data_IF_421078261737
#
_entry.id   IF_421078261737
#
_cell.length_a   1.000
_cell.length_b   1.000
_cell.length_c   1.000
_cell.angle_alpha   90.00
_cell.angle_beta   90.00
_cell.angle_gamma   90.00
#
_symmetry.space_group_name_H-M   'P 1'
#
loop_
_entity.id
_entity.type
_entity.pdbx_description
1 polymer ?
#
# COMPACT_ATOMS: atom_id res chain seq x y z
N UNK A 1 -10.41 2.39 33.71
CA UNK A 1 -10.85 0.60 33.05
C UNK A 1 -9.99 0.87 32.02
N UNK A 2 -9.11 0.03 31.76
CA UNK A 2 -7.92 -0.07 30.81
C UNK A 2 -8.30 -1.75 30.20
N UNK A 3 -9.65 -1.63 29.65
CA UNK A 3 -9.80 -2.53 28.42
C UNK A 3 -8.62 -3.32 28.09
N UNK A 4 -7.94 -4.23 28.35
CA UNK A 4 -7.04 -5.31 27.15
C UNK A 4 -7.82 -5.43 26.13
N UNK A 5 -6.91 -4.90 24.91
CA UNK A 5 -8.02 -4.89 23.40
C UNK A 5 -8.30 -6.55 23.14
N UNK A 6 -9.64 -6.74 22.89
CA UNK A 6 -9.84 -8.12 22.62
C UNK A 6 -8.98 -8.50 21.36
N UNK A 7 -8.65 -9.90 21.13
CA UNK A 7 -7.63 -10.30 19.91
C UNK A 7 -9.13 -10.62 19.19
N UNK A 8 -8.15 -9.14 17.97
CA UNK A 8 -8.81 -9.19 16.65
C UNK A 8 -8.95 -7.73 16.66
N UNK A 9 -8.74 -6.65 17.62
CA UNK A 9 -8.76 -5.21 17.67
C UNK A 9 -7.48 -4.75 17.29
N UNK A 10 -5.91 -5.27 17.29
CA UNK A 10 -4.54 -5.27 17.01
C UNK A 10 -4.57 -5.63 15.67
N UNK A 11 -3.96 -5.22 15.00
CA UNK A 11 -3.56 -5.51 13.20
C UNK A 11 -1.95 -4.94 13.02
N UNK A 12 -1.29 -6.10 13.06
CA UNK A 12 -0.27 -5.90 13.36
C UNK A 12 0.58 -6.29 11.62
N UNK A 13 1.53 -4.58 11.31
CA UNK A 13 1.48 -4.48 9.84
C UNK A 13 3.35 -4.53 9.52
N UNK A 14 4.15 -5.45 8.71
CA UNK A 14 5.10 -5.55 8.37
C UNK A 14 5.38 -4.22 7.17
N UNK A 15 5.79 -2.77 6.84
CA UNK A 15 6.30 -2.21 5.85
C UNK A 15 7.33 -2.81 5.11
N UNK A 16 7.17 -3.17 3.84
CA UNK A 16 9.08 -3.67 3.76
C UNK A 16 9.32 -2.50 2.45
N UNK A 17 10.33 -2.17 3.49
CA UNK A 17 11.40 -0.90 2.70
C UNK A 17 12.88 -1.84 1.95
N UNK A 18 12.76 -1.28 0.67
CA UNK A 18 13.83 -1.97 0.11
C UNK A 18 14.04 -1.64 -1.55
N UNK A 19 15.23 -1.58 -2.10
CA UNK A 19 15.61 -1.78 -3.49
C UNK A 19 14.59 -2.65 -4.33
N UNK A 20 14.65 -2.11 -5.55
CA UNK A 20 14.34 -3.06 -6.79
C UNK A 20 15.46 -3.34 -7.84
N UNK A 21 15.24 -4.88 -8.25
CA UNK A 21 16.23 -4.41 -9.38
C UNK A 21 15.58 -4.21 -10.25
N UNK A 22 15.95 -3.59 -11.07
CA UNK A 22 15.33 -3.04 -12.00
C UNK A 22 14.93 -4.08 -13.28
N UNK A 23 13.60 -4.00 -13.51
CA UNK A 23 12.95 -5.27 -14.51
C UNK A 23 13.04 -6.29 -14.41
N UNK A 24 13.87 -7.09 -13.36
CA UNK A 24 14.16 -8.45 -12.65
C UNK A 24 13.32 -8.86 -12.15
N UNK A 25 12.42 -9.68 -12.09
CA UNK A 25 11.37 -10.34 -11.85
C UNK A 25 11.25 -11.63 -10.85
N UNK A 26 12.59 -12.40 -11.07
CA UNK A 26 13.17 -13.65 -10.58
C UNK A 26 14.05 -12.81 -9.79
N UNK A 27 15.04 -11.86 -9.22
CA UNK A 27 15.97 -11.30 -8.47
C UNK A 27 14.97 -10.73 -7.53
N UNK A 28 13.98 -10.08 -7.71
CA UNK A 28 12.99 -9.49 -7.19
C UNK A 28 12.12 -10.44 -6.24
N UNK A 29 11.61 -11.53 -6.70
CA UNK A 29 10.81 -12.61 -5.85
C UNK A 29 11.81 -13.31 -5.40
N UNK A 30 13.33 -13.58 -5.54
CA UNK A 30 14.02 -14.13 -4.52
C UNK A 30 14.19 -13.36 -3.07
N UNK A 31 14.42 -11.95 -3.65
CA UNK A 31 14.59 -10.98 -2.68
C UNK A 31 13.88 -11.03 -1.49
N UNK A 32 12.20 -10.80 -1.74
CA UNK A 32 10.83 -10.83 -1.20
C UNK A 32 11.11 -11.92 -0.43
N UNK A 33 11.35 -13.31 -0.99
CA UNK A 33 11.33 -14.50 -0.43
C UNK A 33 12.10 -14.53 0.96
N UNK A 34 13.72 -14.19 1.05
CA UNK A 34 14.37 -13.73 1.57
C UNK A 34 14.28 -13.32 3.06
N UNK A 35 13.27 -12.09 2.26
CA UNK A 35 12.83 -10.89 3.49
C UNK A 35 11.92 -11.53 4.47
N UNK A 36 10.89 -12.36 3.88
CA UNK A 36 9.64 -13.19 4.29
C UNK A 36 10.13 -14.19 5.35
N UNK A 37 11.47 -14.73 4.99
CA UNK A 37 11.74 -15.67 5.51
C UNK A 37 12.34 -15.40 6.83
N UNK A 38 12.75 -13.88 7.06
CA UNK A 38 13.13 -13.40 8.40
C UNK A 38 12.21 -12.93 9.01
N UNK A 39 10.96 -12.13 8.50
CA UNK A 39 9.89 -11.93 9.38
C UNK A 39 9.27 -12.67 10.85
N UNK A 40 10.22 -12.27 11.72
CA UNK A 40 9.84 -13.03 13.43
C UNK A 40 8.36 -12.73 14.00
N UNK A 41 7.91 -13.27 14.20
CA UNK A 41 6.72 -13.21 15.03
C UNK A 41 5.62 -13.19 14.95
N UNK A 42 4.28 -12.37 15.32
CA UNK A 42 3.42 -12.63 14.78
C UNK A 42 2.86 -10.82 13.71
N UNK A 43 2.56 -11.25 12.90
CA UNK A 43 2.17 -10.35 11.65
C UNK A 43 0.95 -10.72 10.94
N UNK A 44 0.01 -9.45 10.48
CA UNK A 44 -0.95 -10.31 10.49
C UNK A 44 -1.34 -9.89 8.69
N UNK A 45 -0.29 -8.55 8.45
CA UNK A 45 -0.19 -7.96 7.06
C UNK A 45 1.22 -7.41 6.64
N UNK A 46 2.03 -7.86 5.83
CA UNK A 46 3.08 -7.37 4.79
C UNK A 46 2.63 -7.39 3.85
N UNK A 47 3.50 -5.68 3.82
CA UNK A 47 3.30 -4.76 2.41
C UNK A 47 4.63 -4.24 2.05
N UNK A 48 3.92 -4.67 0.77
CA UNK A 48 5.30 -4.80 -0.64
C UNK A 48 5.48 -3.02 -0.90
N UNK A 49 6.07 -2.28 -1.78
CA UNK A 49 5.85 -1.49 -2.46
C UNK A 49 5.34 -1.20 -3.99
N UNK A 50 4.88 -0.08 -4.81
CA UNK A 50 4.62 0.01 -6.13
C UNK A 50 5.48 -0.79 -6.64
N UNK A 51 5.04 -1.57 -7.92
CA UNK A 51 5.79 -2.48 -8.65
C UNK A 51 6.91 -3.45 -8.29
N UNK A 52 6.82 -3.98 -7.12
CA UNK A 52 7.80 -4.22 -6.61
C UNK A 52 8.72 -5.78 -7.23
N UNK A 53 8.60 -6.18 -8.45
CA UNK A 53 8.85 -6.94 -8.88
C UNK A 53 9.67 -6.37 -10.21
N UNK A 54 9.66 -5.11 -10.66
CA UNK A 54 9.70 -4.51 -11.86
C UNK A 54 10.65 -3.38 -11.78
N UNK A 55 10.06 -2.66 -10.36
CA UNK A 55 10.10 -1.03 -10.62
C UNK A 55 9.45 -0.48 -11.66
N UNK A 56 9.38 0.96 -11.17
CA UNK A 56 8.59 1.49 -12.36
C UNK A 56 8.52 1.90 -13.90
N UNK A 57 8.55 0.59 -14.40
CA UNK A 57 8.71 0.43 -15.46
C UNK A 57 8.17 0.82 -16.59
N UNK A 58 7.89 1.40 -18.26
CA UNK A 58 7.23 1.78 -18.67
C UNK A 58 6.86 0.43 -19.88
N UNK A 59 7.61 -0.43 -19.55
CA UNK A 59 7.73 -1.09 -20.81
C UNK A 59 6.48 -2.44 -20.40
N UNK A 60 5.63 -2.23 -20.12
CA UNK A 60 4.37 -2.84 -19.97
C UNK A 60 3.27 -3.91 -20.41
N UNK A 61 3.92 -4.13 -22.04
CA UNK A 61 3.24 -5.16 -22.53
C UNK A 61 4.39 -6.21 -22.14
N UNK A 62 6.15 -6.03 -22.17
CA UNK A 62 6.94 -7.09 -21.92
C UNK A 62 6.97 -7.91 -20.21
N UNK A 63 6.35 -6.87 -19.58
CA UNK A 63 6.15 -7.24 -18.52
C UNK A 63 5.43 -7.76 -17.02
N UNK A 64 4.12 -6.98 -17.90
CA UNK A 64 2.74 -7.84 -17.60
C UNK A 64 2.70 -9.08 -17.42
N UNK A 65 2.02 -9.80 -16.27
CA UNK A 65 1.53 -11.08 -16.30
C UNK A 65 0.11 -10.50 -15.94
N UNK A 66 -0.57 -12.00 -16.15
CA UNK A 66 -2.37 -12.46 -15.76
C UNK A 66 -2.02 -12.73 -14.07
N UNK A 67 -3.36 -12.33 -13.65
CA UNK A 67 -3.42 -12.53 -12.21
C UNK A 67 -2.37 -14.22 -11.70
N UNK A 68 -2.84 -14.75 -12.55
CA UNK A 68 -2.65 -16.56 -12.63
C UNK A 68 -0.71 -16.45 -12.95
N UNK A 69 0.01 -15.54 -13.42
CA UNK A 69 1.46 -15.23 -13.35
C UNK A 69 2.19 -15.84 -12.50
N UNK A 70 3.51 -15.43 -12.68
CA UNK A 70 4.57 -15.61 -11.88
C UNK A 70 4.15 -15.29 -10.16
N UNK A 71 4.10 -14.27 -10.34
CA UNK A 71 4.20 -13.16 -9.50
C UNK A 71 3.20 -13.27 -8.39
N UNK A 72 1.96 -13.13 -8.59
CA UNK A 72 0.76 -13.27 -7.61
C UNK A 72 0.09 -15.25 -7.22
N UNK A 73 1.30 -16.00 -8.01
CA UNK A 73 1.52 -17.26 -7.68
C UNK A 73 2.52 -17.27 -6.72
N UNK A 74 3.52 -16.32 -6.59
CA UNK A 74 4.53 -16.45 -5.27
C UNK A 74 4.15 -15.80 -4.12
N UNK A 75 2.93 -14.88 -4.42
CA UNK A 75 2.45 -13.83 -2.97
C UNK A 75 1.72 -14.80 -2.56
N UNK A 76 0.42 -16.06 -3.40
CA UNK A 76 -0.49 -16.74 -2.68
C UNK A 76 0.05 -17.49 -2.29
N UNK A 77 1.39 -18.07 -2.24
CA UNK A 77 2.37 -19.40 -1.73
C UNK A 77 3.01 -18.52 -0.57
N UNK A 78 3.23 -17.21 -0.49
CA UNK A 78 3.84 -16.33 0.81
C UNK A 78 2.61 -16.71 1.75
N UNK A 79 1.84 -16.07 0.68
CA UNK A 79 0.80 -15.83 2.26
C UNK A 79 0.01 -16.74 2.52
N UNK A 80 0.01 -18.17 1.75
CA UNK A 80 -0.67 -19.32 2.77
C UNK A 80 0.69 -19.49 4.11
N UNK A 81 1.55 -19.86 3.35
CA UNK A 81 2.93 -20.14 4.36
C UNK A 81 3.28 -19.82 5.50
N UNK A 82 3.44 -18.18 5.39
CA UNK A 82 3.40 -17.05 6.76
C UNK A 82 2.04 -17.28 7.34
N UNK A 83 1.20 -17.77 7.26
CA UNK A 83 -0.44 -16.96 7.22
C UNK A 83 -0.04 -15.99 7.65
N UNK A 84 -0.14 -14.82 6.42
CA UNK A 84 -0.17 -13.39 6.57
C UNK A 84 -1.15 -12.89 5.49
N UNK A 85 -1.69 -11.62 5.70
CA UNK A 85 -2.12 -11.04 4.32
C UNK A 85 -0.84 -10.27 3.32
N UNK A 86 -0.71 -9.89 2.11
CA UNK A 86 0.49 -9.69 1.74
C UNK A 86 -0.48 -8.62 0.61
N UNK A 87 0.22 -7.55 0.71
CA UNK A 87 -0.32 -6.38 -0.21
C UNK A 87 1.14 -5.40 -1.05
N UNK A 88 0.62 -5.10 -1.78
CA UNK A 88 1.77 -4.60 -2.67
C UNK A 88 0.82 -4.14 -4.56
N UNK A 89 1.75 -3.74 -5.13
CA UNK A 89 1.36 -3.69 -6.68
C UNK A 89 2.10 -3.90 -7.77
N UNK A 90 1.67 -4.25 -8.69
CA UNK A 90 2.36 -5.15 -10.16
C UNK A 90 1.73 -4.64 -11.14
N UNK A 91 3.11 -4.92 -12.58
CA UNK A 91 2.32 -4.90 -13.82
C UNK A 91 1.48 -5.66 -14.20
N UNK A 92 -0.23 -5.83 -14.24
CA UNK A 92 -1.04 -6.43 -14.82
C UNK A 92 -1.60 -6.46 -15.94
N UNK A 93 -1.46 -7.72 -16.62
CA UNK A 93 -2.53 -8.01 -18.17
C UNK A 93 -3.69 -8.59 -17.92
N UNK A 94 -4.62 -7.73 -18.31
CA UNK A 94 -6.01 -8.17 -18.41
C UNK A 94 -6.29 -8.57 -20.25
N UNK A 95 -6.61 -8.99 -20.70
CA UNK A 95 -7.06 -8.67 -21.99
C UNK A 95 -5.92 -8.45 -22.91
N UNK A 96 -6.03 -7.40 -23.69
CA UNK A 96 -4.75 -6.44 -24.53
C UNK A 96 -4.41 -5.65 -23.76
N UNK A 97 -4.83 -4.82 -22.38
CA UNK A 97 -4.34 -3.97 -22.11
C UNK A 97 -3.61 -4.24 -20.74
N UNK A 98 -2.95 -3.14 -19.83
CA UNK A 98 -2.32 -3.25 -19.37
C UNK A 98 -1.96 -2.76 -17.79
N UNK A 99 -2.58 -2.84 -16.73
CA UNK A 99 -2.82 -2.16 -15.27
C UNK A 99 -1.20 -1.87 -14.29
N UNK A 100 -1.66 -0.83 -13.31
CA UNK A 100 -0.37 -0.44 -12.60
C UNK A 100 -1.68 -1.30 -11.23
N UNK A 101 -1.39 -2.79 -11.01
CA UNK A 101 -2.67 -3.41 -10.79
C UNK A 101 -1.84 -3.70 -8.90
N UNK A 102 -2.89 -2.98 -8.29
CA UNK A 102 -2.69 -3.38 -6.39
C UNK A 102 -3.31 -4.12 -6.28
N UNK A 103 -2.86 -5.47 -5.19
CA UNK A 103 -3.15 -6.71 -4.86
C UNK A 103 -3.21 -6.46 -3.25
N UNK A 104 -4.43 -7.83 -2.66
CA UNK A 104 -4.03 -7.99 -1.53
C UNK A 104 -4.66 -9.23 -1.52
N UNK A 105 -3.63 -9.69 -1.07
CA UNK A 105 -3.64 -11.68 -1.04
C UNK A 105 -3.58 -12.21 0.26
N UNK A 106 -5.04 -12.68 0.25
CA UNK A 106 -5.23 -13.42 1.90
C UNK A 106 -4.58 -15.00 2.29
N UNK A 107 -4.13 -15.19 3.41
CA UNK A 107 -3.66 -16.54 3.37
C UNK A 107 -4.71 -17.86 3.27
N UNK A 108 -6.22 -17.53 3.38
CA UNK A 108 -7.28 -18.49 2.63
C UNK A 108 -7.48 -18.23 1.37
N UNK A 109 -6.37 -17.68 0.59
CA UNK A 109 -6.51 -17.85 -0.81
C UNK A 109 -7.56 -16.67 -1.47
N UNK A 110 -8.48 -15.93 -0.77
CA UNK A 110 -8.84 -14.52 -1.15
C UNK A 110 -7.92 -13.76 -1.54
N UNK A 111 -8.40 -12.91 -3.09
CA UNK A 111 -7.52 -12.09 -3.77
C UNK A 111 -8.47 -10.79 -3.85
N UNK A 112 -7.71 -10.06 -4.09
CA UNK A 112 -8.53 -8.59 -4.19
C UNK A 112 -7.80 -7.84 -4.89
N UNK A 113 -7.95 -6.98 -5.98
CA UNK A 113 -7.13 -6.14 -6.83
C UNK A 113 -7.88 -5.12 -7.00
N UNK A 114 -6.89 -4.15 -7.17
CA UNK A 114 -6.88 -2.70 -7.74
C UNK A 114 -6.32 -1.68 -8.45
N UNK A 115 -6.92 -1.79 -9.70
CA UNK A 115 -6.28 -0.91 -10.67
C UNK A 115 -5.75 0.89 -10.66
N UNK A 116 -4.91 1.01 -10.48
CA UNK A 116 -4.69 2.15 -9.82
C UNK A 116 -5.52 3.26 -10.97
N UNK A 117 -6.00 4.25 -10.49
CA UNK A 117 -6.86 5.13 -11.07
C UNK A 117 -6.16 6.73 -11.60
N UNK A 118 -5.17 7.20 -11.15
CA UNK A 118 -4.42 8.29 -11.20
C UNK A 118 -2.91 7.86 -11.72
N UNK A 119 -2.73 7.69 -13.33
CA UNK A 119 -1.54 6.94 -13.55
C UNK A 119 -0.54 8.37 -13.78
N UNK A 120 0.37 8.74 -13.49
CA UNK A 120 1.87 9.53 -13.42
C UNK A 120 2.12 10.21 -14.38
N UNK A 121 1.37 11.53 -15.09
CA UNK A 121 1.51 12.10 -16.43
C UNK A 121 3.00 12.24 -16.35
N UNK A 122 3.63 12.54 -15.90
CA UNK A 122 5.44 12.98 -16.19
C UNK A 122 5.94 11.95 -16.53
N UNK A 123 6.00 10.95 -15.62
CA UNK A 123 5.90 9.95 -16.06
C UNK A 123 5.45 8.64 -17.23
N UNK A 124 4.90 9.37 -18.42
CA UNK A 124 4.14 8.94 -19.63
C UNK A 124 3.48 7.88 -19.24
N UNK A 125 3.08 7.57 -17.48
CA UNK A 125 2.24 5.87 -17.33
C UNK A 125 1.19 5.80 -18.05
N UNK A 126 0.13 6.53 -18.42
CA UNK A 126 -0.96 6.70 -19.50
C UNK A 126 -0.93 6.40 -20.59
N UNK A 127 0.22 6.56 -21.15
CA UNK A 127 0.68 5.87 -22.64
C UNK A 127 0.63 4.15 -22.38
N UNK A 128 0.77 3.67 -21.62
CA UNK A 128 1.15 2.15 -21.14
C UNK A 128 0.20 1.41 -20.18
N UNK A 129 -0.95 2.42 -19.45
CA UNK A 129 -1.60 1.50 -18.52
C UNK A 129 -2.61 2.21 -18.34
N UNK A 130 -3.84 1.52 -18.65
CA UNK A 130 -5.19 2.11 -18.44
C UNK A 130 -5.55 2.27 -16.94
N UNK A 131 -6.12 3.31 -16.84
CA UNK A 131 -6.61 3.79 -15.48
C UNK A 131 -7.95 2.89 -15.11
N UNK A 132 -7.74 2.63 -13.25
CA UNK A 132 -9.00 2.17 -12.55
C UNK A 132 -10.02 3.03 -12.55
N UNK A 133 -10.99 2.82 -12.07
CA UNK A 133 -12.58 3.44 -11.91
C UNK A 133 -12.97 2.54 -10.24
N UNK A 134 -12.53 2.00 -9.75
CA UNK A 134 -13.34 1.36 -8.52
C UNK A 134 -12.18 1.50 -7.42
N UNK A 135 -12.79 2.02 -6.41
CA UNK A 135 -12.36 2.08 -5.03
C UNK A 135 -12.51 0.62 -4.38
N UNK A 136 -10.85 0.06 -4.37
CA UNK A 136 -10.69 -1.14 -3.20
C UNK A 136 -10.68 -1.18 -1.30
N UNK A 137 -11.97 -2.13 -1.23
CA UNK A 137 -12.01 -1.72 0.46
C UNK A 137 -11.93 -3.44 0.91
N UNK A 138 -10.56 -3.56 1.85
CA UNK A 138 -11.10 -5.32 2.19
C UNK A 138 -11.31 -4.96 3.22
N UNK A 139 -12.07 -6.06 3.53
CA UNK A 139 -12.32 -6.34 5.04
C UNK A 139 -11.47 -7.26 5.70
N UNK A 140 -10.70 -6.65 6.26
CA UNK A 140 -9.85 -8.06 6.57
C UNK A 140 -9.42 -8.20 8.19
N UNK A 141 -9.84 -9.22 8.67
CA UNK A 141 -9.64 -9.61 10.68
C UNK A 141 -10.29 -8.24 11.54
N UNK A 142 -11.41 -7.85 10.81
CA UNK A 142 -12.39 -7.15 11.12
C UNK A 142 -12.07 -5.73 10.95
N UNK A 143 -10.49 -5.17 10.18
CA UNK A 143 -10.67 -3.94 9.80
C UNK A 143 -11.04 -4.30 8.38
N UNK A 144 -11.09 -2.82 8.20
CA UNK A 144 -11.88 -2.16 6.59
C UNK A 144 -10.77 -1.64 6.32
N UNK A 145 -9.70 -1.96 5.01
CA UNK A 145 -8.53 -1.62 4.65
C UNK A 145 -8.87 -1.21 3.00
N UNK A 146 -8.33 -0.03 2.98
CA UNK A 146 -8.13 0.34 1.50
C UNK A 146 -6.94 0.39 1.36
N UNK A 147 -6.46 -0.01 -0.38
CA UNK A 147 -5.29 0.17 -0.53
C UNK A 147 -5.66 1.13 -2.23
N UNK A 148 -4.27 1.96 -2.19
CA UNK A 148 -4.03 3.25 -3.36
C UNK A 148 -3.14 3.30 -3.55
N UNK A 149 -2.19 3.36 -4.58
CA UNK A 149 -0.89 3.75 -4.96
C UNK A 149 -0.45 4.79 -5.88
N UNK A 150 0.51 4.94 -4.82
CA UNK A 150 1.44 6.51 -5.11
C UNK A 150 1.09 7.41 -5.83
N UNK A 151 0.80 8.42 -6.93
CA UNK A 151 0.18 9.02 -7.56
C UNK A 151 -1.29 9.76 -6.78
N UNK A 152 -1.93 8.34 -6.44
CA UNK A 152 -2.82 8.60 -6.03
C UNK A 152 -3.30 9.11 -4.59
N UNK A 153 -1.93 9.44 -3.83
CA UNK A 153 -1.68 10.19 -2.96
C UNK A 153 -2.42 11.56 -2.87
N UNK A 154 -1.70 11.90 -4.14
CA UNK A 154 -2.17 13.75 -4.13
C UNK A 154 -3.55 14.19 -4.63
N UNK A 155 -4.00 13.00 -4.69
CA UNK A 155 -6.11 13.02 -5.27
C UNK A 155 -6.66 13.20 -3.66
N UNK A 156 -6.86 14.26 -3.10
CA UNK A 156 -7.91 13.95 -1.30
C UNK A 156 -9.03 13.72 -1.82
N UNK A 157 -10.01 14.34 -2.89
CA UNK A 157 -10.94 13.39 -3.20
C UNK A 157 -11.15 12.15 -3.28
N UNK A 158 -10.17 11.45 -4.13
CA UNK A 158 -10.14 9.85 -4.13
C UNK A 158 -10.21 9.53 -2.66
N UNK A 159 -8.86 9.82 -1.93
CA UNK A 159 -8.61 9.43 -0.89
C UNK A 159 -9.63 9.66 0.16
N UNK A 160 -10.51 10.44 -0.07
CA UNK A 160 -11.81 10.43 0.84
C UNK A 160 -12.75 9.26 1.48
N UNK A 161 -12.17 9.28 2.61
CA UNK A 161 -12.94 8.48 3.94
C UNK A 161 -14.09 8.47 3.86
N UNK A 162 -15.53 7.99 3.16
CA UNK A 162 -16.94 8.63 3.14
C UNK A 162 -17.26 7.38 3.85
N UNK A 163 -18.49 8.74 5.01
CA UNK A 163 -18.91 7.91 5.77
C UNK A 163 -18.15 6.62 6.86
N UNK A 164 -16.66 6.76 7.10
CA UNK A 164 -16.09 5.98 8.10
C UNK A 164 -16.01 4.47 7.14
N UNK A 165 -15.51 4.54 5.70
CA UNK A 165 -15.86 3.18 5.01
C UNK A 165 -14.26 2.41 4.88
N UNK A 166 -13.56 3.03 5.37
CA UNK A 166 -11.87 2.57 6.20
C UNK A 166 -11.30 3.19 7.33
N UNK A 167 -10.47 2.03 7.51
CA UNK A 167 -9.94 1.74 9.27
C UNK A 167 -8.51 2.40 8.35
N UNK A 168 -7.51 1.57 8.03
CA UNK A 168 -6.86 1.55 7.22
C UNK A 168 -6.44 2.38 6.05
N UNK A 169 -5.89 2.98 5.80
CA UNK A 169 -5.45 3.47 4.16
C UNK A 169 -3.86 3.07 3.82
N UNK A 170 -3.66 2.50 2.80
CA UNK A 170 -2.48 1.69 2.61
C UNK A 170 -1.99 2.87 1.25
N UNK A 171 -0.51 3.21 1.11
CA UNK A 171 -0.36 3.70 -0.21
C UNK A 171 1.31 2.43 -0.30
N UNK A 172 1.30 2.09 -1.63
CA UNK A 172 2.38 1.45 -1.98
C UNK A 172 3.16 2.64 -3.00
N UNK A 173 4.49 2.45 -3.04
CA UNK A 173 4.91 3.87 -3.80
C UNK A 173 6.39 3.06 -4.45
N UNK A 174 6.67 3.88 -5.68
CA UNK A 174 8.08 4.66 -6.00
C UNK A 174 7.86 5.72 -6.28
N UNK A 175 8.16 6.71 -4.81
CA UNK A 175 8.10 8.34 -4.93
C UNK A 175 9.61 8.76 -4.58
N UNK A 176 10.00 9.08 -5.70
CA UNK A 176 10.92 9.80 -5.61
C UNK A 176 11.59 10.88 -4.39
N UNK A 177 12.91 10.75 -4.51
CA UNK A 177 13.35 11.68 -3.42
C UNK A 177 13.21 12.87 -3.42
N UNK A 178 13.39 13.57 -4.24
CA UNK A 178 12.81 15.23 -5.33
C UNK A 178 11.82 15.25 -4.72
N UNK A 179 10.92 14.23 -4.37
CA UNK A 179 9.41 14.84 -3.56
C UNK A 179 9.15 14.55 -2.31
N UNK A 180 9.60 14.03 -1.33
CA UNK A 180 9.96 13.51 -0.66
C UNK A 180 9.09 13.88 0.44
N UNK A 181 9.08 15.45 0.65
CA UNK A 181 8.67 16.28 1.65
C UNK A 181 6.98 16.11 0.69
N UNK A 182 6.69 16.01 -0.05
CA UNK A 182 5.05 15.87 -0.35
C UNK A 182 4.76 14.30 -0.13
N UNK A 183 5.56 13.69 -0.40
CA UNK A 183 5.05 12.39 0.44
C UNK A 183 4.85 12.37 2.01
N UNK A 184 5.70 12.79 2.29
CA UNK A 184 5.66 12.68 3.53
C UNK A 184 4.28 13.73 4.59
N UNK A 185 3.96 14.79 4.20
CA UNK A 185 3.05 15.91 4.64
C UNK A 185 1.76 15.40 3.63
N UNK A 186 1.50 15.03 2.98
CA UNK A 186 0.01 14.12 2.41
C UNK A 186 0.07 13.12 3.20
N UNK A 187 0.85 11.94 3.08
CA UNK A 187 0.54 10.97 4.22
C UNK A 187 -0.32 11.26 5.61
N UNK A 188 0.78 11.91 5.89
CA UNK A 188 0.06 12.75 7.35
C UNK A 188 -1.70 14.08 7.03
N UNK A 189 -1.38 14.11 6.27
CA UNK A 189 -2.39 15.23 6.18
C UNK A 189 -4.16 13.73 5.93
N UNK A 190 -3.40 12.90 4.97
CA UNK A 190 -4.78 11.78 4.40
C UNK A 190 -5.26 11.25 5.80
N UNK A 191 -4.24 11.00 7.07
CA UNK A 191 -4.91 10.52 8.42
C UNK A 191 -5.83 11.44 9.27
N UNK A 192 -5.18 12.82 9.23
CA UNK A 192 -5.64 13.60 10.03
C UNK A 192 -7.01 14.26 9.62
N UNK A 193 -7.10 14.30 8.22
CA UNK A 193 -9.03 14.50 7.44
C UNK A 193 -9.73 13.64 7.01
N UNK A 194 -9.22 11.68 7.23
CA UNK A 194 -9.70 11.00 7.20
C UNK A 194 -10.01 10.20 8.21
N UNK A 195 -9.72 10.61 9.58
CA UNK A 195 -9.78 9.77 10.57
C UNK A 195 -9.36 8.43 10.92
N UNK A 196 -8.86 8.23 10.50
CA UNK A 196 -8.01 7.01 9.58
C UNK A 196 -6.19 6.57 10.30
N UNK A 197 -6.51 5.32 10.38
CA UNK A 197 -4.60 5.02 10.42
C UNK A 197 -3.96 5.58 8.44
N UNK A 198 -2.92 5.86 8.56
CA UNK A 198 -2.36 5.48 7.06
C UNK A 198 -1.10 4.89 7.64
N UNK A 199 -0.38 3.74 6.30
CA UNK A 199 0.60 3.28 5.97
C UNK A 199 1.47 3.65 4.74
N UNK A 200 2.22 4.46 4.38
CA UNK A 200 2.43 4.63 3.37
C UNK A 200 4.15 3.26 2.74
N UNK A 201 4.07 2.80 2.25
CA UNK A 201 5.53 2.05 2.19
C UNK A 201 6.26 2.19 0.14
N UNK A 202 7.49 2.82 0.68
CA UNK A 202 7.93 2.98 -0.51
C UNK A 202 9.50 2.35 -0.59
N UNK A 203 9.84 2.09 -1.94
CA UNK A 203 11.32 1.96 -2.54
C UNK A 203 12.59 2.72 -1.70
N UNK A 204 13.39 2.16 -1.87
CA UNK A 204 14.89 2.91 -1.64
C UNK A 204 15.66 2.89 -3.05
N UNK A 205 17.18 3.35 -3.25
CA UNK A 205 17.83 3.22 -4.26
C UNK A 205 17.81 3.62 -5.09
N UNK A 206 18.36 3.30 -6.99
CA UNK A 206 18.04 4.37 -7.94
C UNK A 206 17.92 3.75 -8.69
N UNK A 207 16.49 4.18 -10.00
CA UNK A 207 16.36 2.64 -10.49
C UNK A 207 17.36 3.25 -12.30
N UNK A 208 16.64 2.58 -13.19
CA UNK A 208 17.83 2.88 -14.46
C UNK A 208 17.56 4.65 -15.42
N UNK A 209 16.37 5.48 -14.89
CA UNK A 209 16.28 6.49 -15.57
C UNK A 209 17.09 7.64 -14.24
N UNK A 210 17.85 7.01 -13.48
CA UNK A 210 18.35 7.57 -13.18
C UNK A 210 18.13 8.24 -11.39
N UNK A 211 16.79 8.14 -11.34
CA UNK A 211 15.69 8.85 -10.29
C UNK A 211 15.81 7.60 -8.86
N UNK A 212 16.36 8.57 -7.97
CA UNK A 212 16.95 8.37 -6.49
C UNK A 212 15.78 8.31 -5.41
N UNK A 213 15.47 7.12 -4.60
CA UNK A 213 14.40 6.91 -4.09
C UNK A 213 15.15 7.10 -2.62
N UNK A 214 14.54 8.29 -1.78
CA UNK A 214 14.80 7.87 -0.36
C UNK A 214 14.15 6.73 0.88
N UNK A 215 12.85 6.32 0.50
CA UNK A 215 11.98 5.13 1.48
C UNK A 215 11.07 5.99 1.55
N UNK A 216 11.42 7.01 3.46
CA UNK A 216 10.34 7.41 4.19
C UNK A 216 9.10 6.62 3.97
N UNK A 217 9.27 5.51 4.25
CA UNK A 217 8.41 4.64 4.35
C UNK A 217 7.37 5.01 6.08
N UNK A 218 6.55 5.02 6.15
CA UNK A 218 6.05 4.86 7.49
C UNK A 218 4.38 4.55 8.02
N UNK A 219 4.23 4.69 8.89
CA UNK A 219 2.84 4.63 9.83
C UNK A 219 2.49 6.04 10.42
N UNK A 220 1.13 6.26 10.26
CA UNK A 220 0.74 7.65 10.88
C UNK A 220 -0.49 7.19 11.59
N UNK A 221 -0.68 7.59 12.52
CA UNK A 221 -1.92 8.27 13.61
C UNK A 221 -2.82 8.65 13.34
N UNK A 222 -4.51 8.61 14.00
CA UNK A 222 -5.66 8.84 13.45
C UNK A 222 -4.97 10.69 13.54
N UNK A 223 -4.70 10.94 14.04
CA UNK A 223 -4.18 12.36 14.53
C UNK A 223 -2.89 13.12 13.98
N UNK A 224 -2.83 12.28 12.77
CA UNK A 224 -0.83 12.68 11.90
C UNK A 224 -0.03 12.29 12.75
N UNK A 225 0.19 11.89 13.86
CA UNK A 225 1.49 11.62 14.27
C UNK A 225 2.10 10.58 14.13
N UNK A 226 3.21 10.41 13.54
CA UNK A 226 4.08 9.38 13.30
C UNK A 226 4.33 8.52 13.86
N UNK A 227 3.93 7.24 14.06
CA UNK A 227 4.11 6.19 14.77
C UNK A 227 5.09 4.93 15.24
N UNK A 228 5.20 5.26 13.74
CA UNK A 228 6.75 4.04 13.39
C UNK A 228 7.33 4.72 11.85
N UNK A 229 8.51 5.05 11.50
CA UNK A 229 8.89 5.38 10.34
C UNK A 229 10.79 4.81 9.98
N UNK A 230 11.07 4.12 8.87
CA UNK A 230 12.18 3.85 8.16
C UNK A 230 13.30 4.69 8.46
N UNK A 231 14.81 4.49 8.79
CA UNK A 231 15.78 5.29 7.98
C UNK A 231 15.96 5.87 6.60
N UNK A 232 16.00 6.79 6.40
CA UNK A 232 16.46 6.56 4.82
C UNK A 232 17.60 6.32 4.12
N UNK A 233 17.28 5.52 3.07
CA UNK A 233 18.09 5.01 1.86
C UNK A 233 18.69 3.70 2.95
N UNK A 234 18.11 3.22 3.78
CA UNK A 234 18.49 2.12 4.39
C UNK A 234 17.07 1.26 4.27
N UNK A 235 17.36 -0.17 3.55
CA UNK A 235 16.73 -1.61 3.61
C UNK A 235 16.07 -2.08 5.03
N UNK A 236 15.08 -1.98 5.15
CA UNK A 236 14.52 -2.08 6.51
C UNK A 236 12.63 -2.56 6.36
N UNK A 237 12.41 -3.68 7.89
CA UNK A 237 11.07 -3.57 7.64
C UNK A 237 10.62 -3.11 8.86
N UNK A 238 9.68 -2.67 8.67
CA UNK A 238 8.82 -1.21 9.82
C UNK A 238 7.79 -2.07 9.86
N UNK A 239 8.04 -2.46 11.57
CA UNK A 239 6.62 -3.37 12.11
C UNK A 239 5.80 -2.26 13.12
N UNK A 240 4.84 -2.45 13.18
CA UNK A 240 3.93 -1.85 13.65
C UNK A 240 2.06 -2.08 13.89
N UNK A 241 2.27 -2.00 15.56
CA UNK A 241 0.63 -2.12 15.63
C UNK A 241 -0.26 -1.27 15.61
N UNK A 242 -1.62 -0.96 14.98
CA UNK A 242 -2.34 -0.68 14.98
C UNK A 242 -3.87 -1.70 15.30
N UNK A 243 -4.17 -0.09 16.68
CA UNK A 243 -5.49 -0.52 17.62
C UNK A 243 -7.02 0.08 17.21
N UNK A 244 -7.47 -0.90 16.90
CA UNK A 244 -8.70 -0.71 16.31
C UNK A 244 -9.83 -0.28 17.13
N UNK A 245 -9.77 -0.32 18.30
CA UNK A 245 -10.15 0.21 19.74
C UNK A 245 -10.07 1.58 20.01
N UNK A 246 -9.41 2.28 19.82
CA UNK A 246 -8.80 3.49 19.84
C UNK A 246 -8.98 4.03 18.84
N UNK A 247 -9.53 3.54 17.37
CA UNK A 247 -9.94 4.46 16.22
C UNK A 247 -11.06 4.74 16.17
N UNK A 248 -11.97 3.73 16.63
CA UNK A 248 -13.18 3.71 17.18
C UNK A 248 -13.77 4.78 18.14
N UNK A 249 -12.69 4.63 19.16
CA UNK A 249 -12.95 5.30 20.39
C UNK A 249 -12.58 7.21 20.01
N UNK A 250 -11.59 7.55 19.28
CA UNK A 250 -11.25 8.82 18.50
C UNK A 250 -12.49 9.00 17.74
N UNK A 251 -12.82 8.35 16.92
CA UNK A 251 -14.02 8.95 15.37
C UNK A 251 -15.28 8.91 16.80
N UNK A 252 -15.51 8.63 17.98
CA UNK A 252 -16.85 8.94 18.78
C UNK A 252 -16.72 9.97 19.03
N UNK A 253 -15.44 10.70 19.95
CA UNK A 253 -15.22 11.80 20.58
C UNK A 253 -14.91 12.89 20.06
N UNK A 254 -14.56 12.42 18.58
CA UNK A 254 -14.29 13.98 17.63
C UNK A 254 -14.45 13.17 16.20
N UNK A 255 -15.79 13.30 15.91
CA UNK A 255 -16.73 13.08 14.73
C UNK A 255 -16.49 13.96 13.51
N UNK A 256 -15.66 14.20 13.10
CA UNK A 256 -15.43 15.27 12.00
C UNK A 256 -16.18 14.84 10.98
N UNK A 257 -16.21 13.15 10.52
CA UNK A 257 -16.66 12.72 9.32
C UNK A 257 -18.20 12.85 9.09
N UNK A 258 -18.94 13.28 10.00
CA UNK A 258 -20.30 13.71 9.90
C UNK A 258 -20.82 15.17 9.62
N UNK A 259 -19.57 16.02 9.36
CA UNK A 259 -19.41 17.59 8.77
C UNK A 259 -18.82 17.13 7.24
N UNK A 260 -18.58 15.95 6.69
CA UNK A 260 -18.32 16.46 5.82
C UNK A 260 -19.28 16.62 4.33
N UNK A 261 -18.50 16.82 3.59
CA UNK A 261 -19.59 17.26 2.39
C UNK A 261 -19.44 15.83 1.81
N UNK A 262 -20.77 16.20 0.85
CA UNK A 262 -21.66 15.02 0.11
C UNK A 262 -21.11 15.65 -1.26
N UNK A 263 -20.20 14.67 -2.23
CA UNK A 263 -20.21 14.60 -3.58
C UNK A 263 -20.42 13.53 -4.14
N UNK A 264 -20.30 13.69 -5.45
CA UNK A 264 -20.28 12.51 -6.30
C UNK A 264 -18.88 12.26 -7.57
N UNK A 265 -18.14 11.51 -7.58
CA UNK A 265 -17.36 10.96 -8.81
C UNK A 265 -17.85 10.72 -10.01
N UNK A 266 -17.36 11.42 -10.79
CA UNK A 266 -17.56 11.12 -12.53
C UNK A 266 -16.80 9.82 -12.95
N UNK A 267 -17.45 9.15 -13.29
CA UNK A 267 -16.37 8.09 -14.10
C UNK A 267 -16.00 8.32 -15.31
#
# INVERSE_FOLDING_TARGET
>A
DTKHPLLGDVLRVSLIQTDIVWEDKRANLDKYATILSHITGDCDLVVFPEMFTTGFSMRAEDLAECIDGETITEVKKWSRNYNVAIAGSFIARAGNVCFNRGFFIEPDGSEHYYDKRHLFRMGEEGRHFVSGSEKLIVNYRGWNICLLVCYDLRFPVWCRNVGNEYDLLLFVANWPQSRSYAWRNLLIARAIENAAYVCGVNRIGQDETSMVYRGDTMAIGVKGEVIAESEPFVPQVVNVELDLSKLKSFREKFPVWKDADEFVLKK
#
